data_IF_608321385614
#
_entry.id   IF_608321385614
#
_cell.length_a   1.000
_cell.length_b   1.000
_cell.length_c   1.000
_cell.angle_alpha   90.00
_cell.angle_beta   90.00
_cell.angle_gamma   90.00
#
_symmetry.space_group_name_H-M   'P 1'
#
loop_
_entity.id
_entity.type
_entity.pdbx_description
1 polymer ?
#
# COMPACT_ATOMS: atom_id res chain seq x y z
N UNK A 1 -4.38 -1.37 -14.63
CA UNK A 1 -4.63 -1.20 -15.08
C UNK A 1 -4.23 -1.56 -16.46
N UNK A 2 -3.33 -1.51 -17.36
CA UNK A 2 -2.78 -2.10 -18.35
C UNK A 2 -2.12 -3.12 -18.12
N UNK A 3 -2.49 -4.08 -19.08
CA UNK A 3 -2.07 -5.40 -19.66
C UNK A 3 -1.02 -5.61 -18.45
N UNK A 4 -0.68 -6.74 -17.80
CA UNK A 4 -0.39 -7.62 -16.73
C UNK A 4 1.45 -7.98 -17.41
N UNK A 5 1.59 -8.12 -18.52
CA UNK A 5 3.13 -8.26 -19.36
C UNK A 5 3.84 -6.69 -19.31
N UNK A 6 3.14 -6.09 -19.32
CA UNK A 6 3.39 -4.94 -19.30
C UNK A 6 3.94 -4.18 -17.80
N UNK A 7 2.91 -4.43 -16.83
CA UNK A 7 3.00 -3.87 -15.79
C UNK A 7 4.11 -4.79 -14.75
N UNK A 8 4.26 -5.91 -15.19
CA UNK A 8 5.59 -6.68 -14.54
C UNK A 8 6.85 -6.60 -15.21
N UNK A 9 7.11 -6.27 -16.54
CA UNK A 9 7.99 -5.50 -17.42
C UNK A 9 8.49 -4.23 -17.04
N UNK A 10 7.71 -3.25 -16.88
CA UNK A 10 7.61 -2.31 -15.96
C UNK A 10 8.25 -1.90 -14.49
N UNK A 11 7.92 -2.65 -13.42
CA UNK A 11 8.14 -2.84 -12.33
C UNK A 11 9.38 -3.90 -12.19
N UNK A 12 9.70 -4.72 -12.98
CA UNK A 12 11.40 -4.80 -13.09
C UNK A 12 12.03 -4.15 -13.76
N UNK A 13 11.94 -3.13 -14.46
CA UNK A 13 13.14 -1.90 -14.85
C UNK A 13 13.15 -1.33 -13.82
N UNK A 14 11.81 -1.27 -13.05
CA UNK A 14 12.11 0.06 -12.37
C UNK A 14 12.87 -0.52 -10.97
N UNK A 15 13.27 -1.84 -10.54
CA UNK A 15 13.57 -2.93 -9.69
C UNK A 15 15.02 -2.97 -9.58
N UNK A 16 15.41 -2.83 -10.77
CA UNK A 16 17.02 -2.64 -11.70
C UNK A 16 17.00 -1.73 -11.65
N UNK A 17 16.74 -0.75 -11.76
CA UNK A 17 17.41 0.90 -11.58
C UNK A 17 17.15 1.62 -10.48
N UNK A 18 16.21 1.24 -9.34
CA UNK A 18 16.54 0.82 -7.46
C UNK A 18 17.93 0.19 -7.14
N UNK A 19 17.68 -1.01 -7.42
CA UNK A 19 19.12 -1.40 -6.98
C UNK A 19 20.34 -1.52 -7.51
N UNK A 20 20.54 -0.82 -8.62
CA UNK A 20 21.72 -0.36 -9.32
C UNK A 20 22.09 1.48 -8.25
N UNK A 21 20.53 1.79 -7.85
CA UNK A 21 20.87 3.21 -6.84
C UNK A 21 21.27 2.73 -5.47
N UNK A 22 21.16 1.56 -5.19
CA UNK A 22 21.82 0.63 -3.78
C UNK A 22 20.91 0.52 -3.10
N UNK A 23 19.50 0.53 -3.10
CA UNK A 23 18.17 0.17 -2.56
C UNK A 23 18.02 -0.64 -1.68
N UNK A 24 18.15 -1.02 -0.37
CA UNK A 24 18.26 -2.46 0.14
C UNK A 24 16.53 -3.00 0.66
N UNK A 25 15.49 -2.24 0.28
CA UNK A 25 14.23 -2.76 0.57
C UNK A 25 13.61 -2.15 -0.66
N UNK A 26 12.37 -2.61 -1.05
CA UNK A 26 11.79 -2.43 -2.26
C UNK A 26 10.30 -1.94 -2.02
N UNK A 27 9.61 -0.69 -2.04
CA UNK A 27 8.18 -1.15 -1.34
C UNK A 27 7.48 -1.27 -3.20
N UNK A 28 6.58 -1.82 -3.23
CA UNK A 28 5.36 -2.20 -4.14
C UNK A 28 4.30 -1.50 -3.51
N UNK A 29 4.05 -0.17 -4.24
CA UNK A 29 2.64 0.86 -3.70
C UNK A 29 1.80 0.59 -4.71
N UNK A 30 0.38 0.20 -4.29
CA UNK A 30 -0.85 0.17 -4.74
C UNK A 30 -1.73 0.66 -4.63
N UNK A 31 -2.89 1.04 -4.56
CA UNK A 31 -4.39 1.89 -4.09
C UNK A 31 -4.58 1.01 -2.75
N UNK A 32 -5.40 2.04 -1.43
CA UNK A 32 -5.29 1.38 -0.58
C UNK A 32 -6.94 0.65 -0.88
N UNK A 33 -7.83 0.82 -1.86
CA UNK A 33 -8.96 0.61 -1.67
C UNK A 33 -8.90 -1.11 -2.45
N UNK A 34 -7.40 -1.79 -3.10
CA UNK A 34 -6.77 -2.54 -3.60
C UNK A 34 -7.66 -2.77 -4.83
N UNK A 35 -7.46 -1.71 -5.41
CA UNK A 35 -7.80 -1.76 -7.20
C UNK A 35 -7.05 -2.63 -8.08
N UNK A 36 -7.86 -3.79 -8.37
CA UNK A 36 -7.19 -4.66 -9.56
C UNK A 36 -8.29 -5.86 -9.69
N UNK A 37 -8.18 -6.47 -10.52
CA UNK A 37 -8.86 -7.53 -11.29
C UNK A 37 -8.43 -9.18 -10.49
N UNK A 38 -9.02 -9.71 -10.63
CA UNK A 38 -8.61 -11.31 -10.90
C UNK A 38 -7.17 -11.56 -11.89
N UNK A 39 -7.10 -10.66 -12.98
CA UNK A 39 -6.07 -10.76 -13.79
C UNK A 39 -5.31 -9.97 -12.97
N UNK A 40 -5.27 -9.31 -12.03
CA UNK A 40 -4.03 -8.17 -11.36
C UNK A 40 -4.43 -6.41 -11.51
N UNK A 41 -3.39 -6.00 -11.43
CA UNK A 41 -1.63 -6.25 -11.72
C UNK A 41 -1.28 -6.43 -9.78
N UNK A 42 -1.93 -6.28 -8.92
CA UNK A 42 -0.82 -6.72 -7.61
C UNK A 42 -0.69 -8.34 -7.44
N UNK A 43 -1.00 -9.06 -7.91
CA UNK A 43 -0.66 -10.32 -7.63
C UNK A 43 0.50 -10.65 -8.70
N UNK A 44 0.30 -10.62 -9.67
CA UNK A 44 1.46 -11.10 -10.96
C UNK A 44 2.84 -9.78 -10.66
N UNK A 45 2.69 -8.80 -9.95
CA UNK A 45 3.58 -7.80 -9.79
C UNK A 45 4.31 -8.22 -8.92
N UNK A 46 4.02 -8.30 -7.33
CA UNK A 46 4.30 -9.01 -6.49
C UNK A 46 4.99 -10.01 -6.22
N UNK A 47 4.84 -11.06 -7.17
CA UNK A 47 5.13 -12.51 -7.64
C UNK A 47 6.74 -12.04 -8.54
N UNK A 48 6.20 -11.32 -9.65
CA UNK A 48 7.38 -11.10 -10.34
C UNK A 48 8.72 -10.35 -9.20
N UNK A 49 7.72 -9.67 -8.56
CA UNK A 49 9.22 -8.88 -7.50
C UNK A 49 9.70 -9.68 -6.67
N UNK A 50 9.26 -10.53 -6.22
CA UNK A 50 9.43 -11.63 -5.15
C UNK A 50 10.39 -12.59 -5.80
N UNK A 51 9.97 -13.31 -7.24
CA UNK A 51 11.51 -13.94 -8.10
C UNK A 51 12.58 -13.41 -8.17
N UNK A 52 12.35 -11.58 -8.50
CA UNK A 52 13.99 -10.92 -8.55
C UNK A 52 14.36 -10.83 -7.08
N UNK A 53 14.06 -10.61 -6.42
CA UNK A 53 14.87 -10.55 -5.20
C UNK A 53 14.50 -11.94 -4.54
N UNK A 54 14.66 -12.93 -4.73
CA UNK A 54 15.02 -14.08 -4.25
C UNK A 54 13.97 -14.07 -2.84
N UNK A 55 13.06 -13.40 -2.45
CA UNK A 55 12.51 -13.95 -1.42
C UNK A 55 11.20 -14.73 -1.64
N UNK A 56 11.04 -15.05 -0.35
CA UNK A 56 9.41 -16.24 -0.35
C UNK A 56 8.44 -15.93 0.03
N UNK A 57 8.38 -15.04 0.90
CA UNK A 57 7.36 -14.22 1.23
C UNK A 57 7.43 -12.63 1.65
N UNK A 58 6.22 -12.30 0.99
CA UNK A 58 5.70 -10.83 1.91
C UNK A 58 4.59 -10.42 2.12
N UNK A 59 4.40 -9.15 2.25
CA UNK A 59 3.21 -8.86 3.37
C UNK A 59 2.16 -7.74 2.03
N UNK A 60 0.65 -7.90 2.54
CA UNK A 60 -0.19 -6.84 1.96
C UNK A 60 -1.23 -5.97 3.06
N UNK A 61 -0.35 -4.38 3.44
CA UNK A 61 -1.30 -3.55 3.85
C UNK A 61 -1.37 -2.25 3.36
N UNK A 62 -3.16 -2.55 2.87
CA UNK A 62 -3.97 -1.25 2.24
C UNK A 62 -3.80 -0.52 2.78
N UNK A 63 -3.91 -0.06 4.45
CA UNK A 63 -4.82 0.34 4.94
C UNK A 63 -4.25 2.09 5.11
N UNK A 64 -4.86 2.59 5.29
CA UNK A 64 -4.94 4.39 5.97
C UNK A 64 -5.58 4.29 6.69
N UNK A 65 -5.78 4.74 7.84
CA UNK A 65 -6.59 5.01 8.64
C UNK A 65 -7.25 6.51 8.94
N UNK A 66 -6.28 7.34 8.53
CA UNK A 66 -6.53 8.99 8.55
C UNK A 66 -7.33 8.89 7.62
N UNK A 67 -7.48 8.18 6.50
CA UNK A 67 -8.49 8.65 5.16
C UNK A 67 -9.82 7.32 5.18
N UNK A 68 -9.95 6.66 6.77
CA UNK A 68 -11.20 5.68 6.24
C UNK A 68 -10.41 4.42 5.73
N UNK A 69 -9.57 4.26 6.13
CA UNK A 69 -9.28 2.59 4.85
C UNK A 69 -8.56 1.63 6.24
N UNK A 70 -9.23 1.09 7.05
CA UNK A 70 -8.85 -0.20 8.06
C UNK A 70 -9.14 -1.10 7.26
N UNK A 71 -8.35 -2.28 7.97
CA UNK A 71 -8.25 -4.06 8.14
C UNK A 71 -8.42 -4.30 9.21
N UNK A 72 -9.52 -5.40 8.98
CA UNK A 72 -9.91 -6.36 10.48
C UNK A 72 -10.36 -7.56 9.59
N UNK A 73 -9.52 -8.20 10.41
CA UNK A 73 -9.37 -9.82 9.84
C UNK A 73 -9.55 -10.36 8.76
N UNK A 74 -8.33 -9.31 7.95
CA UNK A 74 -8.36 -9.71 6.70
C UNK A 74 -9.51 -9.15 5.44
N UNK A 75 -10.47 -8.39 6.39
CA UNK A 75 -11.56 -7.80 5.37
C UNK A 75 -11.32 -6.35 5.27
N UNK A 76 -11.02 -5.32 4.09
CA UNK A 76 -10.74 -4.07 3.78
C UNK A 76 -12.35 -3.51 4.04
N UNK A 77 -12.20 -2.46 4.58
CA UNK A 77 -13.26 -1.16 4.88
C UNK A 77 -12.49 0.10 4.50
N UNK A 78 -13.69 0.79 4.00
CA UNK A 78 -13.82 1.89 3.06
C UNK A 78 -14.43 2.90 4.12
N UNK A 79 -14.55 4.23 5.08
CA UNK A 79 -15.26 4.16 5.89
C UNK A 79 -15.98 3.34 6.51
N UNK A 80 -17.20 3.61 6.91
CA UNK A 80 -18.09 2.93 8.06
C UNK A 80 -18.35 1.57 7.24
N UNK A 81 -17.89 0.82 6.07
CA UNK A 81 -18.49 -0.21 5.03
C UNK A 81 -17.52 -1.38 4.96
N UNK A 82 -17.98 -2.47 4.18
CA UNK A 82 -17.16 -3.13 3.65
C UNK A 82 -16.58 -2.59 1.80
N UNK A 83 -15.43 -2.65 1.63
CA UNK A 83 -15.09 -2.50 0.06
C UNK A 83 -16.17 -2.67 -0.61
N UNK A 84 -16.63 -4.11 -0.82
CA UNK A 84 -17.61 -4.48 -1.70
C UNK A 84 -19.22 -3.84 -1.37
N UNK A 85 -19.10 -3.15 -0.48
CA UNK A 85 -20.24 -2.47 0.28
C UNK A 85 -20.22 -1.21 -0.29
N UNK A 86 -18.94 -0.30 -0.39
CA UNK A 86 -18.71 0.66 -0.71
C UNK A 86 -18.93 0.99 -2.45
N UNK A 87 -18.62 2.87 -2.38
CA UNK A 87 -18.91 3.01 -4.10
C UNK A 87 -18.02 2.24 -5.05
N UNK A 88 -16.40 1.65 -4.09
CA UNK A 88 -15.73 0.33 -5.22
C UNK A 88 -16.13 -0.53 -5.47
N UNK A 89 -17.86 -1.29 -5.05
CA UNK A 89 -18.25 -1.90 -5.50
C UNK A 89 -19.00 -1.56 -7.39
N UNK A 90 -18.76 -0.48 -7.60
CA UNK A 90 -19.09 0.30 -9.12
C UNK A 90 -17.95 0.96 -10.16
N UNK A 91 -17.17 0.70 -9.23
CA UNK A 91 -15.96 1.46 -9.63
C UNK A 91 -15.82 1.11 -11.67
N UNK A 92 -15.25 2.23 -12.10
CA UNK A 92 -15.72 2.12 -13.41
C UNK A 92 -14.78 1.24 -14.32
N UNK A 93 -13.42 0.97 -13.80
CA UNK A 93 -11.98 -0.01 -14.28
C UNK A 93 -12.08 -1.00 -13.73
N UNK A 94 -12.59 -0.81 -12.34
CA UNK A 94 -12.00 -2.22 -11.29
C UNK A 94 -12.85 -2.51 -9.84
N UNK A 95 -14.05 -2.83 -9.86
CA UNK A 95 -15.52 -2.46 -9.78
C UNK A 95 -14.84 -4.05 -8.63
N UNK A 96 -14.97 -3.64 -7.63
CA UNK A 96 -14.52 -4.27 -6.31
C UNK A 96 -15.90 -5.33 -5.42
N UNK A 97 -16.08 -6.51 -5.74
CA UNK A 97 -16.96 -7.43 -5.51
C UNK A 97 -16.75 -8.04 -4.29
N UNK A 98 -16.05 -7.92 -3.90
CA UNK A 98 -15.44 -8.96 -2.50
C UNK A 98 -14.76 -8.24 -1.67
N UNK A 99 -14.54 -8.09 -0.48
CA UNK A 99 -13.53 -7.29 0.53
C UNK A 99 -12.82 -8.06 1.64
N UNK A 100 -12.51 -9.16 1.30
CA UNK A 100 -11.60 -10.11 1.84
C UNK A 100 -10.27 -10.66 1.42
N UNK A 101 -9.24 -9.56 1.70
CA UNK A 101 -7.87 -9.15 0.76
C UNK A 101 -7.28 -10.75 0.57
N UNK A 102 -7.26 -11.58 1.52
CA UNK A 102 -6.72 -13.12 0.83
C UNK A 102 -7.23 -13.46 -0.15
N UNK A 103 -8.64 -13.49 -0.40
CA UNK A 103 -8.93 -13.97 -1.99
C UNK A 103 -8.65 -12.90 -2.90
N UNK A 104 -8.72 -12.36 -2.87
CA UNK A 104 -8.52 -10.34 -4.15
C UNK A 104 -6.91 -11.08 -3.91
N UNK A 105 -6.36 -11.62 -3.48
CA UNK A 105 -4.52 -11.82 -3.92
C UNK A 105 -4.64 -13.21 -4.41
N UNK A 106 -5.73 -14.23 -3.28
CA UNK A 106 -5.60 -15.46 -4.50
C UNK A 106 -5.47 -15.87 -5.55
N UNK A 107 -6.95 -15.02 -6.18
CA UNK A 107 -7.51 -14.73 -6.94
C UNK A 107 -6.68 -14.39 -8.24
N UNK A 108 -5.21 -13.73 -8.30
CA UNK A 108 -4.68 -12.92 -8.87
C UNK A 108 -3.33 -13.31 -9.17
N UNK A 109 -2.77 -14.45 -7.97
CA UNK A 109 -1.15 -14.72 -7.40
C UNK A 109 -1.23 -16.36 -7.61
N UNK A 110 -0.15 -16.34 -7.70
CA UNK A 110 0.59 -17.91 -7.17
C UNK A 110 0.45 -18.54 -6.04
N UNK A 111 0.43 -17.93 -4.70
CA UNK A 111 0.33 -18.33 -3.31
C UNK A 111 -0.79 -18.30 -3.01
N UNK A 112 -0.42 -19.43 -1.32
CA UNK A 112 -1.66 -18.79 -0.64
C UNK A 112 -1.33 -17.39 0.48
N UNK A 113 -2.54 -16.67 0.41
CA UNK A 113 -2.53 -15.20 1.52
C UNK A 113 -3.17 -16.17 3.12
N UNK A 114 -2.46 -15.48 3.83
CA UNK A 114 -2.65 -15.48 5.08
C UNK A 114 -2.93 -14.01 5.90
N UNK A 115 -2.97 -14.28 7.24
CA UNK A 115 -3.80 -13.17 7.93
C UNK A 115 -2.99 -12.71 8.67
N UNK A 116 -2.35 -11.63 9.23
CA UNK A 116 -1.84 -11.63 10.52
C UNK A 116 -3.14 -10.29 11.43
N UNK A 117 -3.67 -10.66 11.95
CA UNK A 117 -4.68 -10.17 12.49
C UNK A 117 -4.15 -9.01 14.15
N UNK A 118 -5.52 -7.90 14.18
CA UNK A 118 -5.18 -7.04 14.79
C UNK A 118 -4.83 -7.18 16.11
N UNK A 119 -5.29 -7.91 16.92
CA UNK A 119 -5.09 -8.71 18.13
C UNK A 119 -3.27 -9.17 18.14
N UNK A 120 -2.59 -9.55 16.91
CA UNK A 120 -1.49 -9.98 16.94
C UNK A 120 -0.26 -9.08 17.57
N UNK A 121 -1.31 -7.45 16.35
CA UNK A 121 -0.47 -6.14 16.54
C UNK A 121 -0.49 -5.24 18.21
N UNK A 122 -1.87 -5.49 18.74
CA UNK A 122 -1.94 -5.39 20.28
C UNK A 122 -1.12 -6.25 21.45
N UNK A 123 0.10 -7.47 20.94
CA UNK A 123 0.62 -8.16 21.66
C UNK A 123 2.06 -7.14 20.93
N UNK A 124 2.24 -6.76 20.37
CA UNK A 124 3.24 -5.73 19.72
C UNK A 124 4.58 -7.02 18.88
N UNK A 125 5.64 -6.03 18.78
CA UNK A 125 5.96 -5.85 17.17
C UNK A 125 7.06 -7.74 17.20
N UNK A 126 7.07 -8.36 18.60
CA UNK A 126 7.62 -9.62 18.42
C UNK A 126 6.52 -10.44 18.16
N UNK A 127 5.27 -10.61 18.88
CA UNK A 127 4.34 -11.08 18.25
C UNK A 127 3.96 -11.11 16.97
N UNK A 128 3.91 -10.18 16.28
CA UNK A 128 3.91 -9.29 14.86
C UNK A 128 4.93 -10.60 13.96
N UNK A 129 6.24 -10.40 14.46
CA UNK A 129 7.48 -11.09 13.70
C UNK A 129 7.42 -12.46 13.63
N UNK A 130 6.84 -13.46 15.34
CA UNK A 130 6.82 -14.76 15.14
C UNK A 130 5.75 -15.22 14.26
N UNK A 131 4.50 -14.74 14.17
CA UNK A 131 3.27 -14.36 13.63
C UNK A 131 3.75 -14.75 11.89
N UNK A 132 4.40 -13.64 11.24
CA UNK A 132 4.90 -13.97 10.11
C UNK A 132 5.69 -15.13 9.83
N UNK A 133 6.82 -15.44 10.73
CA UNK A 133 7.50 -16.74 10.69
C UNK A 133 6.79 -17.69 10.57
N UNK A 134 5.80 -18.02 11.50
CA UNK A 134 4.69 -19.32 11.46
C UNK A 134 4.03 -19.25 10.58
N UNK A 135 3.40 -18.07 9.60
CA UNK A 135 2.83 -18.18 8.21
C UNK A 135 3.79 -18.82 6.93
N UNK A 136 4.90 -18.31 7.26
CA UNK A 136 6.01 -19.04 5.91
C UNK A 136 6.16 -20.02 6.02
N UNK A 137 6.18 -20.63 7.52
CA UNK A 137 6.72 -22.11 7.66
C UNK A 137 5.08 -22.93 7.21
N UNK A 138 4.14 -22.41 7.41
CA UNK A 138 2.94 -23.13 6.88
C UNK A 138 2.66 -23.09 5.59
N UNK A 139 3.78 -22.05 5.00
CA UNK A 139 3.53 -22.25 3.27
C UNK A 139 2.79 -21.15 2.53
N UNK A 140 2.22 -19.81 3.73
CA UNK A 140 1.91 -18.82 2.89
C UNK A 140 2.78 -17.97 2.15
N UNK A 141 2.71 -17.82 0.95
CA UNK A 141 3.75 -17.11 0.34
C UNK A 141 3.47 -15.58 0.58
N UNK A 142 2.07 -15.05 1.02
CA UNK A 142 2.18 -13.56 1.26
C UNK A 142 0.92 -13.65 2.64
N UNK A 143 1.03 -12.56 3.61
CA UNK A 143 0.16 -12.26 4.55
C UNK A 143 -0.22 -10.86 4.91
N UNK A 144 -2.05 -10.62 4.79
CA UNK A 144 -2.33 -9.61 5.09
C UNK A 144 -2.26 -8.88 6.40
N UNK A 145 -2.00 -7.85 6.82
CA UNK A 145 -1.55 -7.40 7.82
C UNK A 145 -3.21 -6.30 8.26
N UNK A 146 -3.50 -6.66 8.89
CA UNK A 146 -4.42 -5.90 9.83
C UNK A 146 -4.29 -4.77 10.48
N UNK A 147 -5.43 -3.22 10.03
CA UNK A 147 -4.60 -1.91 10.70
C UNK A 147 -6.17 -1.07 11.03
N UNK A 148 -5.97 -0.95 12.19
CA UNK A 148 -7.44 -0.05 12.63
C UNK A 148 -6.92 1.18 12.70
N UNK A 149 -5.24 1.71 13.28
CA UNK A 149 -4.85 2.89 13.74
C UNK A 149 -3.98 2.85 13.24
N UNK A 150 -3.20 3.93 13.21
CA UNK A 150 -1.81 4.64 13.00
C UNK A 150 -0.76 3.85 13.61
N UNK A 151 -1.46 3.34 15.28
CA UNK A 151 -0.25 2.72 16.11
C UNK A 151 0.34 1.21 15.16
N UNK A 152 -0.81 0.47 14.59
CA UNK A 152 -0.72 -0.98 14.12
C UNK A 152 0.35 -0.52 12.70
N UNK A 153 0.48 0.50 11.70
CA UNK A 153 0.49 1.21 10.64
C UNK A 153 2.55 1.19 11.44
N UNK A 154 2.69 1.96 13.09
CA UNK A 154 3.96 1.67 13.12
C UNK A 154 4.19 0.31 13.32
N UNK A 155 4.11 -0.35 14.15
CA UNK A 155 4.04 -1.69 14.48
C UNK A 155 4.58 -2.60 13.45
N UNK A 156 4.08 -1.92 12.21
CA UNK A 156 4.42 -3.22 11.05
C UNK A 156 5.35 -2.43 10.37
N UNK A 157 5.72 -0.65 10.45
CA UNK A 157 7.23 -0.27 9.84
C UNK A 157 8.28 -1.23 10.81
N UNK A 158 8.12 -1.10 12.13
CA UNK A 158 9.30 -1.69 12.93
C UNK A 158 9.36 -3.46 12.85
N UNK A 159 8.32 -3.92 12.06
CA UNK A 159 8.46 -5.49 12.01
C UNK A 159 8.99 -5.91 11.32
N UNK A 160 8.93 -5.06 9.82
CA UNK A 160 9.34 -4.81 8.65
C UNK A 160 10.41 -4.20 8.20
N UNK A 161 11.35 -3.98 9.02
CA UNK A 161 12.24 -2.86 8.82
C UNK A 161 13.22 -3.11 7.66
N UNK A 162 13.35 -4.91 7.83
CA UNK A 162 14.61 -5.60 7.52
C UNK A 162 14.07 -6.32 5.91
N UNK A 163 12.34 -6.70 5.63
CA UNK A 163 12.23 -7.15 5.06
C UNK A 163 12.32 -6.77 3.22
N UNK A 164 12.82 -7.58 2.18
CA UNK A 164 13.47 -6.84 1.37
C UNK A 164 12.44 -6.48 0.44
N UNK A 165 11.50 -7.07 0.30
CA UNK A 165 9.90 -6.59 -0.36
C UNK A 165 8.67 -6.04 0.72
N UNK A 166 8.00 -5.13 0.98
CA UNK A 166 7.04 -4.87 1.25
C UNK A 166 5.79 -4.44 0.00
N UNK A 167 4.52 -4.38 0.43
CA UNK A 167 3.59 -4.31 -0.77
C UNK A 167 2.23 -3.50 0.46
N UNK A 168 1.93 -2.45 -0.59
CA UNK A 168 0.86 -1.58 0.44
C UNK A 168 0.43 -0.41 0.16
N UNK A 169 -0.53 0.06 1.05
CA UNK A 169 -0.95 1.80 0.19
C UNK A 169 0.14 2.60 0.77
N UNK A 170 -0.18 3.73 1.20
CA UNK A 170 0.58 4.69 1.94
C UNK A 170 1.20 4.64 3.50
N UNK A 171 0.00 3.94 3.75
CA UNK A 171 -0.19 3.66 5.29
C UNK A 171 1.01 2.99 5.75
N UNK A 172 1.61 1.66 5.44
CA UNK A 172 2.36 1.25 5.93
C UNK A 172 3.85 1.68 5.72
N UNK A 173 4.10 2.54 4.49
CA UNK A 173 5.35 3.51 4.44
C UNK A 173 5.53 4.45 5.36
N UNK A 174 4.60 5.17 6.02
CA UNK A 174 4.33 6.07 7.30
C UNK A 174 5.57 5.32 8.53
N UNK A 175 4.80 4.18 8.59
CA UNK A 175 5.76 3.22 9.68
C UNK A 175 7.14 3.27 8.99
N UNK A 176 7.19 2.81 8.26
CA UNK A 176 8.61 2.53 8.06
C UNK A 176 9.52 3.63 7.74
N UNK A 177 9.32 4.84 6.86
CA UNK A 177 9.70 6.25 7.22
C UNK A 177 10.12 6.48 8.78
N UNK A 178 9.08 6.27 9.71
CA UNK A 178 9.38 6.47 11.44
C UNK A 178 10.61 5.96 11.98
N UNK A 179 10.76 4.68 11.37
CA UNK A 179 11.83 3.65 11.78
C UNK A 179 13.44 4.43 11.09
N UNK A 180 13.39 5.14 10.21
CA UNK A 180 14.63 5.78 9.68
C UNK A 180 14.40 7.49 9.67
N UNK A 181 13.49 7.82 10.43
CA UNK A 181 13.37 9.21 10.81
C UNK A 181 14.57 9.47 11.66
N UNK A 182 15.82 9.90 11.25
CA UNK A 182 16.76 10.73 12.46
C UNK A 182 16.18 11.41 12.37
N UNK A 183 16.66 12.44 13.72
CA UNK A 183 16.30 14.00 14.09
C UNK A 183 16.83 15.09 13.51
N UNK A 184 17.36 14.82 12.16
CA UNK A 184 17.82 15.79 11.22
C UNK A 184 16.58 15.70 10.10
N UNK A 185 15.68 15.31 10.17
CA UNK A 185 14.14 14.86 9.24
C UNK A 185 13.80 16.37 8.66
N UNK A 186 14.51 17.48 7.90
CA UNK A 186 13.96 17.96 7.27
C UNK A 186 14.85 18.76 6.27
N UNK A 187 16.04 18.14 5.79
CA UNK A 187 16.55 18.68 4.29
C UNK A 187 15.69 18.39 3.04
N UNK A 188 15.10 17.23 3.23
CA UNK A 188 14.16 16.51 2.04
C UNK A 188 13.10 17.36 1.89
N UNK A 189 12.58 17.99 3.00
CA UNK A 189 11.48 18.78 2.85
C UNK A 189 11.73 20.27 2.33
N UNK A 190 12.99 20.43 3.08
CA UNK A 190 13.40 21.82 2.56
C UNK A 190 13.64 21.75 0.81
N UNK A 191 14.29 20.90 0.34
CA UNK A 191 14.70 20.63 -1.14
C UNK A 191 13.56 20.90 -1.99
N UNK A 192 12.26 20.48 -1.32
CA UNK A 192 10.67 20.50 -1.89
C UNK A 192 10.58 21.97 -2.03
N UNK A 193 10.97 22.75 -1.33
CA UNK A 193 10.61 24.31 -1.43
C UNK A 193 9.55 24.52 -2.86
N UNK A 194 8.72 25.43 -2.54
CA UNK A 194 8.39 26.52 -4.43
C UNK A 194 9.82 27.43 -4.30
N UNK A 195 10.09 27.41 -5.63
CA UNK A 195 10.68 28.05 -5.92
C UNK A 195 10.47 29.52 -6.25
N UNK A 196 10.93 31.06 -6.04
CA UNK A 196 10.14 32.61 -5.98
C UNK A 196 10.04 32.61 -7.43
N UNK A 197 9.05 33.21 -6.95
CA UNK A 197 8.64 33.86 -8.65
C UNK A 197 6.98 33.80 -8.74
N UNK A 198 6.36 34.08 -9.98
CA UNK A 198 5.05 34.01 -10.43
C UNK A 198 4.59 32.76 -10.84
N UNK A 199 3.36 32.37 -10.18
CA UNK A 199 2.69 30.86 -10.32
C UNK A 199 1.92 31.28 -11.06
N UNK A 200 1.05 29.93 -11.77
CA UNK A 200 -0.33 30.23 -12.56
C UNK A 200 -0.76 28.83 -11.91
N UNK A 201 -2.14 29.07 -11.49
CA UNK A 201 -3.25 28.07 -11.38
C UNK A 201 -3.76 27.37 -12.78
N UNK A 202 -3.39 26.03 -12.76
CA UNK A 202 -4.33 25.54 -14.09
C UNK A 202 -5.19 24.00 -13.14
N UNK A 203 -6.38 24.40 -13.07
CA UNK A 203 -7.65 23.51 -12.55
C UNK A 203 -8.28 22.93 -13.91
N UNK A 204 -8.37 21.88 -14.05
CA UNK A 204 -9.02 21.03 -15.40
C UNK A 204 -10.02 20.06 -14.50
N UNK A 205 -9.87 19.55 -13.30
CA UNK A 205 -10.92 18.29 -12.68
C UNK A 205 -12.36 19.14 -12.24
N UNK A 206 -13.65 18.00 -12.64
CA UNK A 206 -14.57 18.18 -12.52
C UNK A 206 -15.21 18.32 -11.41
N UNK A 207 -14.41 17.50 -10.37
CA UNK A 207 -14.81 17.24 -9.16
C UNK A 207 -15.58 17.87 -8.08
N UNK A 208 -16.43 17.81 -7.27
CA UNK A 208 -17.37 18.35 -6.51
C UNK A 208 -15.77 19.25 -5.48
N UNK A 209 -15.06 19.06 -5.21
CA UNK A 209 -14.06 19.61 -4.10
C UNK A 209 -13.47 20.99 -5.12
N UNK A 210 -12.76 20.31 -6.28
CA UNK A 210 -12.37 21.28 -7.17
C UNK A 210 -13.38 22.80 -7.61
N UNK A 211 -14.55 22.36 -7.82
CA UNK A 211 -15.53 23.27 -8.25
C UNK A 211 -15.80 24.55 -7.02
N UNK A 212 -15.29 23.56 -5.80
CA UNK A 212 -15.49 24.62 -4.57
C UNK A 212 -14.33 25.22 -4.01
N UNK A 213 -13.42 24.43 -4.49
CA UNK A 213 -11.74 25.55 -4.79
C UNK A 213 -11.53 26.55 -5.57
N UNK A 214 -12.31 26.34 -7.05
CA UNK A 214 -12.30 27.11 -7.85
C UNK A 214 -13.05 28.32 -7.71
N UNK A 215 -14.48 28.30 -6.83
CA UNK A 215 -15.26 29.06 -7.15
C UNK A 215 -15.11 29.97 -6.21
N UNK A 216 -14.51 29.38 -4.87
CA UNK A 216 -13.48 30.04 -3.95
C UNK A 216 -12.25 30.98 -4.35
N UNK A 217 -11.52 30.44 -5.23
CA UNK A 217 -10.24 31.32 -5.27
C UNK A 217 -10.33 32.20 -6.37
N UNK A 218 -11.89 32.42 -7.06
CA UNK A 218 -12.09 33.27 -8.14
C UNK A 218 -12.02 34.56 -7.40
N UNK A 219 -12.59 34.39 -5.89
CA UNK A 219 -13.32 35.55 -4.69
C UNK A 219 -11.33 36.38 -4.42
N UNK A 220 -10.96 36.04 -4.32
CA UNK A 220 -9.16 36.24 -3.75
C UNK A 220 -8.41 36.22 -4.69
N UNK A 221 -8.53 36.01 -5.88
CA UNK A 221 -7.77 36.05 -7.26
C UNK A 221 -7.60 37.54 -8.21
#
# INVERSE_FOLDING_TARGET
SCPVVEATQQSLAALSWLQQQGCKQIYFKYCSTFDSTAKGNIGPVTDALMDALDTPFTVFSPALPVNGRTVYQGYLFVMNQLLAESGMRHHPVNPMTDSYLPRLVEAQSTGRCGVVSAHVFEQGVDAVRQELARLQQEGYRYAVLDALTEHHLEIQGEALRDAPLVTGGSGLAIGLARQWAQENGNQAREAGHPLAGRGVVLSGSCSQMTNRQVAHYRQIA
#
